data_IF_552432753089
#
_entry.id   IF_552432753089
#
_cell.length_a   1.000
_cell.length_b   1.000
_cell.length_c   1.000
_cell.angle_alpha   90.00
_cell.angle_beta   90.00
_cell.angle_gamma   90.00
#
_symmetry.space_group_name_H-M   'P 1'
#
loop_
_entity.id
_entity.type
_entity.pdbx_description
1 polymer ?
#
# COMPACT_ATOMS: atom_id res chain seq x y z
N UNK A 1 2.81 23.53 3.11
CA UNK A 1 4.00 22.34 3.87
C UNK A 1 4.77 22.24 3.06
N UNK A 2 5.73 21.67 3.39
CA UNK A 2 7.12 21.08 2.42
C UNK A 2 6.57 19.41 2.02
N UNK A 3 6.67 19.78 0.83
CA UNK A 3 6.49 18.37 0.37
C UNK A 3 7.27 17.19 0.51
N UNK A 4 7.00 16.20 1.31
CA UNK A 4 8.05 15.01 1.50
C UNK A 4 8.27 14.32 0.35
N UNK A 5 9.69 13.64 -0.05
CA UNK A 5 9.97 13.17 -1.04
C UNK A 5 9.51 11.98 -1.35
N UNK A 6 9.14 11.17 -2.36
CA UNK A 6 9.07 9.99 -2.89
C UNK A 6 9.88 8.96 -2.76
N UNK A 7 9.60 7.87 -1.63
CA UNK A 7 11.33 6.99 -1.94
C UNK A 7 10.80 5.86 -2.10
N UNK A 8 11.48 4.30 -2.67
CA UNK A 8 11.14 3.57 -3.08
C UNK A 8 11.13 2.61 -1.73
N UNK A 9 10.44 1.38 -1.93
CA UNK A 9 10.29 0.49 -0.53
C UNK A 9 10.70 -1.00 -0.66
N UNK A 10 11.04 -1.64 -0.14
CA UNK A 10 11.13 -3.32 -0.12
C UNK A 10 9.81 -3.83 -0.32
N UNK A 11 8.81 -2.69 0.03
CA UNK A 11 7.78 -3.83 -1.03
C UNK A 11 7.22 -3.43 -2.28
N UNK A 12 7.99 -3.12 -2.91
CA UNK A 12 8.28 -2.32 -4.17
C UNK A 12 7.26 -1.49 -5.03
N UNK A 13 7.09 -0.48 -4.02
CA UNK A 13 6.14 0.54 -4.34
C UNK A 13 6.82 1.62 -4.00
N UNK A 14 6.92 3.09 -4.73
CA UNK A 14 7.41 4.06 -3.93
C UNK A 14 6.19 4.93 -3.41
N UNK A 15 6.62 5.58 -1.95
CA UNK A 15 6.02 6.09 -0.71
C UNK A 15 6.24 7.22 -0.73
N UNK A 16 5.35 8.21 -0.23
CA UNK A 16 5.22 9.68 -0.67
C UNK A 16 4.53 9.82 0.88
N UNK A 17 4.83 10.15 2.27
CA UNK A 17 4.02 10.35 3.10
C UNK A 17 3.29 12.46 3.27
N UNK A 18 2.15 12.28 3.15
CA UNK A 18 1.22 13.25 3.39
C UNK A 18 1.03 13.47 4.48
N UNK A 19 0.43 13.13 5.64
CA UNK A 19 0.14 13.26 6.78
C UNK A 19 0.83 12.34 7.52
N UNK A 20 1.67 12.34 8.70
CA UNK A 20 1.80 11.46 9.68
C UNK A 20 2.43 11.99 11.00
N UNK A 21 2.10 12.36 11.66
CA UNK A 21 2.47 13.20 12.71
C UNK A 21 1.65 12.77 14.23
N UNK A 22 2.69 13.11 15.40
CA UNK A 22 2.21 12.32 16.56
C UNK A 22 0.71 13.15 16.91
N UNK A 23 0.78 14.64 15.90
CA UNK A 23 -0.30 15.76 16.73
C UNK A 23 -2.03 14.87 16.17
N UNK A 24 -1.50 13.86 14.60
CA UNK A 24 -2.83 13.24 14.24
C UNK A 24 -2.56 11.58 15.18
N UNK A 25 -2.75 11.04 15.88
CA UNK A 25 -2.33 9.96 16.57
C UNK A 25 -3.47 9.15 15.64
N UNK A 26 -4.46 9.33 14.99
CA UNK A 26 -5.72 8.40 14.68
C UNK A 26 -5.31 8.31 13.13
N UNK A 27 -4.85 8.92 12.44
CA UNK A 27 -5.00 8.64 11.08
C UNK A 27 -3.47 9.22 10.47
N UNK A 28 -3.24 8.20 9.46
CA UNK A 28 -2.60 8.76 8.48
C UNK A 28 -2.41 8.64 7.32
N UNK A 29 -1.50 9.38 6.23
CA UNK A 29 -1.76 9.68 4.61
C UNK A 29 -0.74 9.02 3.97
N UNK A 30 -0.57 8.26 3.15
CA UNK A 30 0.54 8.41 2.40
C UNK A 30 0.11 7.86 0.64
N UNK A 31 0.73 8.46 0.02
CA UNK A 31 0.20 7.89 -1.24
C UNK A 31 1.78 7.01 -1.99
N UNK A 32 0.52 5.92 -2.56
CA UNK A 32 1.95 5.08 -3.05
C UNK A 32 1.83 5.14 -4.39
N UNK A 33 2.67 4.13 -5.22
CA UNK A 33 2.65 4.53 -6.92
C UNK A 33 3.39 3.11 -7.10
N UNK A 34 2.85 2.21 -7.96
CA UNK A 34 3.05 1.25 -8.22
C UNK A 34 3.32 1.29 -10.20
N UNK A 35 4.72 0.95 -10.13
CA UNK A 35 5.13 0.92 -12.06
C UNK A 35 4.61 -0.12 -12.76
N UNK A 36 4.20 -0.03 -13.74
CA UNK A 36 3.34 -1.19 -14.67
C UNK A 36 4.28 -2.24 -14.30
N UNK A 37 3.26 -3.47 -13.78
CA UNK A 37 3.51 -4.63 -14.01
C UNK A 37 4.47 -5.42 -12.76
N UNK A 38 4.57 -4.17 -11.74
CA UNK A 38 4.72 -4.68 -10.72
C UNK A 38 3.72 -5.19 -9.55
N UNK A 39 4.31 -6.34 -9.00
CA UNK A 39 3.51 -6.91 -7.47
C UNK A 39 3.95 -6.63 -6.55
N UNK A 40 3.54 -5.84 -5.55
CA UNK A 40 3.92 -5.56 -4.06
C UNK A 40 4.07 -6.98 -3.27
N UNK A 41 4.63 -6.67 -2.38
CA UNK A 41 5.04 -8.09 -1.50
C UNK A 41 3.76 -8.15 -0.69
N UNK A 42 3.46 -9.68 -0.17
CA UNK A 42 2.81 -9.90 0.72
C UNK A 42 3.02 -8.83 1.94
N UNK A 43 2.50 -8.09 2.71
CA UNK A 43 2.70 -7.54 4.04
C UNK A 43 1.58 -7.49 4.86
N UNK A 44 1.25 -7.49 6.01
CA UNK A 44 -0.06 -7.21 7.00
C UNK A 44 0.47 -6.36 8.16
N UNK A 45 -0.88 -4.94 8.82
CA UNK A 45 -0.50 -4.22 9.67
C UNK A 45 -0.95 -4.77 11.10
N UNK A 46 -0.30 -4.61 11.77
CA UNK A 46 -0.74 -5.24 13.17
C UNK A 46 -1.40 -3.96 13.97
N UNK A 47 -2.73 -4.03 14.19
CA UNK A 47 -3.22 -3.43 14.99
C UNK A 47 -3.88 -2.38 14.74
N UNK A 48 -3.67 -2.24 13.00
CA UNK A 48 -4.12 -1.10 11.86
C UNK A 48 -4.91 -1.31 10.67
N UNK A 49 -5.91 -0.30 10.55
CA UNK A 49 -6.75 -0.25 9.77
C UNK A 49 -6.26 0.45 8.45
N UNK A 50 -6.16 -0.27 7.65
CA UNK A 50 -5.84 0.56 6.24
C UNK A 50 -6.63 0.87 5.02
N UNK A 51 -7.17 1.54 4.41
CA UNK A 51 -8.12 1.82 3.21
C UNK A 51 -7.24 2.82 1.70
N UNK A 52 -6.99 1.68 0.71
CA UNK A 52 -6.60 2.34 -0.59
C UNK A 52 -8.11 2.84 -1.05
N UNK A 53 -7.42 4.29 -1.53
CA UNK A 53 -8.08 5.25 -2.20
C UNK A 53 -7.48 5.01 -3.50
N UNK A 54 -8.05 3.82 -4.48
CA UNK A 54 -7.31 4.25 -5.96
C UNK A 54 -7.57 5.94 -6.99
N UNK A 55 -6.78 6.58 -7.28
CA UNK A 55 -6.64 8.11 -7.54
C UNK A 55 -5.95 7.49 -9.62
N UNK A 56 -5.55 6.75 -10.25
CA UNK A 56 -5.08 6.76 -11.07
C UNK A 56 -4.45 5.48 -11.38
N UNK A 57 -4.75 4.73 -12.92
CA UNK A 57 -4.22 3.40 -13.14
C UNK A 57 -5.33 2.72 -12.77
N UNK A 58 -4.85 0.98 -12.98
CA UNK A 58 -5.94 -0.16 -12.82
C UNK A 58 -4.42 -1.23 -11.72
N UNK A 59 -5.13 -1.24 -10.65
CA UNK A 59 -4.72 -2.58 -9.84
C UNK A 59 -5.28 -3.60 -9.63
N UNK A 60 -4.81 -4.84 -9.43
CA UNK A 60 -5.73 -6.18 -9.15
C UNK A 60 -5.10 -6.40 -7.31
N UNK A 61 -6.18 -6.75 -6.56
CA UNK A 61 -5.98 -6.33 -5.65
C UNK A 61 -6.21 -7.83 -4.37
N UNK A 62 -5.65 -8.23 -3.78
CA UNK A 62 -5.27 -9.48 -3.10
C UNK A 62 -5.76 -8.71 -1.49
N UNK A 63 -6.47 -9.29 -0.83
CA UNK A 63 -6.78 -9.25 0.84
C UNK A 63 -7.26 -10.37 1.72
N UNK A 64 -6.29 -10.79 2.24
CA UNK A 64 -6.60 -12.47 3.04
C UNK A 64 -7.06 -13.41 1.96
N UNK A 65 -8.22 -14.38 2.46
CA UNK A 65 -8.47 -15.40 1.17
C UNK A 65 -10.21 -14.75 0.78
N UNK A 66 -10.00 -13.45 0.48
CA UNK A 66 -11.12 -13.09 -0.48
C UNK A 66 -10.55 -13.15 -1.63
N UNK A 67 -11.49 -13.24 -2.53
CA UNK A 67 -11.27 -13.40 -4.61
C UNK A 67 -10.54 -12.11 -4.91
N UNK A 68 -9.43 -11.92 -5.59
CA UNK A 68 -8.57 -10.81 -6.08
C UNK A 68 -9.69 -10.10 -6.86
N UNK A 69 -9.29 -8.52 -6.57
CA UNK A 69 -9.96 -7.89 -7.16
C UNK A 69 -9.43 -7.02 -8.16
N UNK A 70 -10.26 -6.14 -9.32
CA UNK A 70 -9.74 -5.64 -10.25
C UNK A 70 -9.91 -3.94 -9.65
N UNK A 71 -9.06 -2.89 -9.44
CA UNK A 71 -9.50 -1.83 -9.01
C UNK A 71 -9.45 -0.42 -9.91
N UNK A 72 -10.03 0.48 -9.80
CA UNK A 72 -10.18 1.58 -10.89
C UNK A 72 -10.32 2.63 -10.38
N UNK A 73 -9.65 4.09 -10.59
CA UNK A 73 -9.57 5.64 -10.32
C UNK A 73 -11.29 5.38 -9.54
N UNK A 74 -11.16 5.97 -8.37
CA UNK A 74 -12.27 6.12 -7.44
C UNK A 74 -12.97 5.11 -6.65
N UNK A 75 -12.33 3.47 -6.43
CA UNK A 75 -12.61 2.42 -5.67
C UNK A 75 -11.98 2.50 -4.75
N UNK A 76 -12.34 2.28 -3.50
CA UNK A 76 -11.71 1.91 -2.02
C UNK A 76 -11.72 0.73 -1.86
N UNK A 77 -10.87 -0.10 -1.06
CA UNK A 77 -10.76 -1.36 -0.43
C UNK A 77 -10.29 -1.08 1.18
N UNK A 78 -11.05 -1.94 1.82
CA UNK A 78 -10.79 -1.65 3.34
C UNK A 78 -10.14 -3.17 3.62
N UNK A 79 -9.20 -2.64 4.30
CA UNK A 79 -8.08 -3.66 5.01
C UNK A 79 -7.91 -3.78 5.90
N UNK A 80 -8.83 -4.58 6.87
CA UNK A 80 -8.61 -5.09 8.18
C UNK A 80 -7.13 -5.33 8.90
N UNK A 81 -7.48 -4.92 9.84
CA UNK A 81 -6.00 -4.91 10.81
C UNK A 81 -5.65 -6.65 10.87
N UNK A 82 -4.14 -6.79 10.97
CA UNK A 82 -3.40 -7.83 10.85
C UNK A 82 -4.05 -8.68 9.79
N UNK A 83 -4.66 -8.23 8.38
CA UNK A 83 -4.80 -9.19 6.86
C UNK A 83 -3.93 -8.89 6.18
N UNK A 84 -3.56 -9.86 5.71
CA UNK A 84 -2.30 -9.82 4.79
C UNK A 84 -3.34 -9.18 3.58
N UNK A 85 -2.26 -8.30 2.75
CA UNK A 85 -2.62 -7.80 1.32
C UNK A 85 -1.44 -8.06 0.45
N UNK A 86 -1.94 -7.44 -0.78
CA UNK A 86 -0.55 -7.20 -1.73
C UNK A 86 -1.67 -6.55 -3.18
N UNK A 87 -0.49 -5.78 -4.20
CA UNK A 87 -1.47 -5.03 -5.27
C UNK A 87 -0.52 -5.70 -6.12
N UNK A 88 -1.53 -5.73 -7.26
CA UNK A 88 -0.39 -5.56 -8.64
C UNK A 88 -0.88 -4.09 -9.74
N UNK A 89 0.19 -3.65 -10.55
CA UNK A 89 -0.17 -2.99 -11.57
C UNK A 89 -0.71 -3.38 -12.53
N UNK A 90 -1.63 -3.93 -13.07
CA UNK A 90 -2.34 -4.35 -14.49
C UNK A 90 -2.41 -3.49 -15.82
N UNK A 91 -2.22 -2.46 -15.32
CA UNK A 91 -2.02 -1.32 -16.30
C UNK A 91 -0.64 -0.97 -17.03
N UNK A 92 -1.02 0.13 -18.00
CA UNK A 92 -0.18 0.27 -18.61
C UNK A 92 0.45 1.77 -18.37
N UNK A 93 0.05 2.06 -17.18
CA UNK A 93 0.43 3.35 -16.42
C UNK A 93 0.84 3.14 -15.00
N UNK A 94 1.48 4.25 -14.22
CA UNK A 94 1.81 3.78 -13.41
C UNK A 94 0.26 3.90 -11.97
N UNK A 95 0.00 2.59 -10.99
CA UNK A 95 -0.76 2.62 -10.54
C UNK A 95 -0.55 3.70 -9.47
N UNK A 96 -1.55 4.91 -8.79
CA UNK A 96 -1.48 5.61 -7.76
C UNK A 96 -2.47 5.69 -6.88
N UNK A 97 -2.33 5.17 -5.80
CA UNK A 97 -3.27 5.48 -4.90
C UNK A 97 -2.34 6.40 -3.53
N UNK A 98 -3.98 6.68 -2.50
CA UNK A 98 -3.59 6.91 -1.02
C UNK A 98 -3.83 5.41 -0.46
N UNK A 99 -2.99 5.38 0.94
CA UNK A 99 -3.08 5.02 1.58
C UNK A 99 -3.63 5.51 3.13
N UNK A 100 -4.58 5.11 3.59
CA UNK A 100 -5.07 5.79 4.86
C UNK A 100 -5.54 4.84 5.99
N UNK A 101 -4.56 5.06 6.99
CA UNK A 101 -4.46 4.12 8.29
C UNK A 101 -4.78 4.98 9.46
N UNK A 102 -5.57 3.99 10.67
CA UNK A 102 -6.36 4.15 11.42
C UNK A 102 -5.78 3.26 12.96
N UNK A 103 -5.01 3.46 13.46
CA UNK A 103 -4.14 4.87 13.81
C UNK A 103 -2.85 4.74 13.03
N UNK A 104 -2.69 6.13 13.61
CA UNK A 104 -1.49 6.21 11.75
C UNK A 104 -0.04 4.89 12.05
N UNK A 105 0.02 5.01 10.97
CA UNK A 105 1.24 4.18 10.56
C UNK A 105 2.29 4.21 11.35
N UNK A 106 3.08 2.90 11.80
CA UNK A 106 4.27 3.26 12.34
C UNK A 106 5.00 1.94 11.75
N UNK A 107 6.61 2.27 11.83
CA UNK A 107 6.95 0.98 11.50
C UNK A 107 6.87 -0.47 11.78
N UNK A 108 6.81 -0.12 13.20
CA UNK A 108 6.18 -1.28 13.89
C UNK A 108 5.27 -2.41 14.24
N UNK A 109 4.63 -1.47 13.26
CA UNK A 109 3.28 -2.31 12.94
C UNK A 109 3.12 -3.24 11.54
N UNK A 110 4.03 -2.90 10.63
CA UNK A 110 4.42 -3.72 9.82
C UNK A 110 4.93 -4.66 9.74
N UNK A 111 4.38 -6.01 8.66
CA UNK A 111 5.03 -7.26 9.18
C UNK A 111 5.37 -7.82 7.44
N UNK A 112 6.42 -8.02 6.96
CA UNK A 112 6.76 -8.88 5.78
C UNK A 112 6.78 -10.35 5.68
N UNK A 113 5.92 -10.65 5.21
CA UNK A 113 5.28 -12.37 5.30
C UNK A 113 5.01 -12.65 3.73
N UNK A 114 5.71 -12.12 2.83
CA UNK A 114 6.14 -13.01 1.61
C UNK A 114 7.08 -13.60 2.01
N UNK A 115 6.89 -14.85 0.89
CA UNK A 115 7.75 -15.90 0.38
C UNK A 115 9.34 -15.70 0.09
N UNK A 116 9.55 -14.75 -0.59
CA UNK A 116 11.02 -14.30 -1.28
C UNK A 116 11.59 -13.26 0.27
N UNK A 117 12.92 -12.97 0.02
CA UNK A 117 13.38 -12.17 0.74
C UNK A 117 13.61 -11.17 0.47
N UNK A 118 13.45 -9.62 1.32
CA UNK A 118 13.32 -8.67 0.34
C UNK A 118 14.70 -8.42 -0.16
N UNK A 119 14.34 -7.42 -1.49
CA UNK A 119 15.29 -7.52 -2.97
C UNK A 119 15.87 -8.76 -3.19
N UNK A 120 14.98 -9.21 -3.18
CA UNK A 120 15.20 -10.67 -3.73
C UNK A 120 14.21 -9.99 -5.93
N UNK A 121 14.88 -10.27 -6.62
CA UNK A 121 13.65 -10.20 -8.19
C UNK A 121 13.88 -11.31 -8.75
N UNK A 122 12.63 -11.73 -8.97
CA UNK A 122 12.68 -12.80 -10.00
C UNK A 122 12.10 -12.05 -11.37
N UNK A 123 12.77 -12.35 -12.68
CA UNK A 123 12.59 -11.61 -13.85
C UNK A 123 11.32 -12.59 -14.44
#
# INVERSE_FOLDING_TARGET
>A
MPESEEWYTDERCHIRELSNTADDPDLSIAQARVTPGVLTRWHRLTGVTERYVILEGEGRMEVGDLPARTLRPGDVVLIPPGCRQRIANTGGTDLIFLALCSPRFTPEAYEDIDCDPPGTHFA
#
